data_IF_082415791936
#
_entry.id   IF_082415791936
#
_cell.length_a   1.000
_cell.length_b   1.000
_cell.length_c   1.000
_cell.angle_alpha   90.00
_cell.angle_beta   90.00
_cell.angle_gamma   90.00
#
_symmetry.space_group_name_H-M   'P 1'
#
loop_
_entity.id
_entity.type
_entity.pdbx_description
1 polymer ?
#
# COMPACT_ATOMS: atom_id res chain seq x y z
N UNK A 1 26.50 6.50 -9.76
CA UNK A 1 25.35 7.67 -9.34
C UNK A 1 24.80 6.92 -8.59
N UNK A 2 25.12 6.93 -6.89
CA UNK A 2 24.79 6.53 -5.75
C UNK A 2 23.41 6.75 -5.59
N UNK A 3 22.75 6.28 -5.42
CA UNK A 3 20.98 6.30 -5.56
C UNK A 3 20.91 5.03 -4.24
N UNK A 4 21.50 4.91 -3.17
CA UNK A 4 21.00 3.47 -2.37
C UNK A 4 19.59 3.83 -2.20
N UNK A 5 18.68 2.64 -2.48
CA UNK A 5 17.51 2.37 -2.18
C UNK A 5 18.05 2.17 -0.48
N UNK A 6 17.67 3.03 -0.13
CA UNK A 6 17.48 2.50 1.83
C UNK A 6 16.02 2.12 1.21
N UNK A 7 15.83 0.94 1.59
CA UNK A 7 14.83 -0.03 1.85
C UNK A 7 13.35 1.00 2.13
N UNK A 8 12.69 2.08 1.75
CA UNK A 8 11.69 2.66 2.40
C UNK A 8 10.73 1.39 2.98
N UNK A 9 11.10 1.86 4.31
CA UNK A 9 9.78 1.34 4.84
C UNK A 9 8.38 1.33 4.50
N UNK A 10 7.37 0.34 4.57
CA UNK A 10 6.09 0.39 3.97
C UNK A 10 5.30 1.56 4.19
N UNK A 11 5.16 1.57 5.89
CA UNK A 11 4.84 3.13 5.90
C UNK A 11 5.42 4.46 6.01
N UNK A 12 6.71 4.54 5.23
CA UNK A 12 7.15 5.74 4.82
C UNK A 12 6.06 6.10 3.35
N UNK A 13 6.44 4.93 2.40
CA UNK A 13 5.43 5.08 1.53
C UNK A 13 4.09 5.46 1.54
N UNK A 14 3.29 4.70 2.15
CA UNK A 14 2.23 4.79 2.45
C UNK A 14 1.81 6.18 2.78
N UNK A 15 2.78 7.22 3.68
CA UNK A 15 2.48 8.24 4.30
C UNK A 15 2.77 9.52 3.04
N UNK A 16 3.82 8.46 2.06
CA UNK A 16 3.92 9.83 0.90
C UNK A 16 2.16 9.72 0.04
N UNK A 17 1.91 8.63 -0.23
CA UNK A 17 0.94 8.14 -1.17
C UNK A 17 -0.23 9.11 -0.94
N UNK A 18 -0.30 9.35 0.53
CA UNK A 18 -1.98 9.70 1.20
C UNK A 18 -1.63 11.09 1.11
N UNK A 19 -0.12 11.45 1.30
CA UNK A 19 0.25 12.97 0.82
C UNK A 19 0.10 13.34 -0.52
N UNK A 20 0.20 12.48 -1.42
CA UNK A 20 -0.21 13.00 -3.01
C UNK A 20 -1.47 12.55 -3.21
N UNK A 21 -2.32 11.86 -2.75
CA UNK A 21 -3.57 12.40 -2.65
C UNK A 21 -4.66 13.19 -2.27
N UNK A 22 -4.24 13.77 -0.89
CA UNK A 22 -4.49 15.79 -0.64
C UNK A 22 -3.97 16.47 -1.20
N UNK A 23 -2.63 15.77 -2.17
CA UNK A 23 -2.29 17.59 -2.54
C UNK A 23 -2.99 17.44 -4.20
N UNK A 24 -3.36 16.16 -4.24
CA UNK A 24 -4.51 15.72 -5.43
C UNK A 24 -5.32 16.56 -5.79
N UNK A 25 -5.97 16.11 -4.36
CA UNK A 25 -7.55 16.63 -4.18
C UNK A 25 -7.78 17.96 -3.65
N UNK A 26 -6.21 18.92 -3.52
CA UNK A 26 -6.70 19.98 -3.27
C UNK A 26 -6.29 20.61 -4.35
N UNK A 27 -6.00 20.63 -5.28
CA UNK A 27 -5.27 21.17 -6.52
C UNK A 27 -6.53 20.94 -7.61
N UNK A 28 -7.09 20.52 -7.55
CA UNK A 28 -8.30 19.90 -8.52
C UNK A 28 -9.83 19.80 -7.31
N UNK A 29 -9.76 20.49 -6.76
CA UNK A 29 -10.54 20.75 -5.91
C UNK A 29 -12.04 20.65 -6.65
N UNK A 30 -12.35 22.04 -7.66
CA UNK A 30 -13.29 21.93 -8.68
C UNK A 30 -13.70 20.79 -9.34
N UNK A 31 -13.17 19.38 -9.46
CA UNK A 31 -13.26 19.06 -10.27
C UNK A 31 -14.17 17.12 -9.15
N UNK A 32 -13.35 17.29 -8.44
CA UNK A 32 -13.85 16.44 -7.08
C UNK A 32 -15.18 17.00 -6.58
N UNK A 33 -15.71 18.20 -6.62
CA UNK A 33 -17.00 18.79 -5.80
C UNK A 33 -17.98 18.76 -7.46
N UNK A 34 -17.74 18.11 -8.73
CA UNK A 34 -18.48 18.20 -9.52
C UNK A 34 -18.74 16.73 -9.71
N UNK A 35 -18.14 15.79 -8.94
CA UNK A 35 -18.60 14.19 -8.90
C UNK A 35 -18.02 13.81 -10.67
N UNK A 36 -17.46 14.35 -11.49
CA UNK A 36 -16.96 14.10 -12.74
C UNK A 36 -15.41 13.48 -12.64
N UNK A 37 -15.11 12.92 -11.60
CA UNK A 37 -13.90 11.97 -11.26
C UNK A 37 -13.50 11.04 -10.76
N UNK A 38 -12.57 10.25 -10.18
CA UNK A 38 -12.33 9.14 -9.43
C UNK A 38 -12.63 9.69 -8.38
N UNK A 39 -12.94 8.82 -6.98
CA UNK A 39 -13.39 8.89 -5.97
C UNK A 39 -12.16 8.97 -5.32
N UNK A 40 -10.73 9.90 -5.22
CA UNK A 40 -10.05 9.83 -4.48
C UNK A 40 -10.24 9.67 -2.80
N UNK A 41 -11.20 10.21 -2.65
CA UNK A 41 -11.45 10.69 -0.96
C UNK A 41 -11.85 9.01 -0.41
N UNK A 42 -12.61 8.41 -1.34
CA UNK A 42 -13.03 6.45 -1.00
C UNK A 42 -11.53 5.73 -0.99
N UNK A 43 -10.25 6.41 -2.08
CA UNK A 43 -9.17 5.80 -2.03
C UNK A 43 -8.45 6.40 -0.41
N UNK A 44 -8.40 7.29 -0.84
CA UNK A 44 -8.10 8.19 1.12
C UNK A 44 -7.93 7.57 2.51
N UNK A 45 -9.40 7.30 2.55
CA UNK A 45 -9.83 6.44 3.37
C UNK A 45 -9.76 5.06 3.56
N UNK A 46 -10.10 4.72 2.50
CA UNK A 46 -9.21 3.38 2.15
C UNK A 46 -7.91 2.51 2.97
N UNK A 47 -6.92 3.92 2.65
CA UNK A 47 -5.66 3.57 3.08
C UNK A 47 -5.45 4.55 4.43
N UNK A 48 -6.14 5.08 4.60
CA UNK A 48 -6.18 5.38 6.31
C UNK A 48 -6.87 4.03 7.16
N UNK A 49 -7.58 3.47 6.73
CA UNK A 49 -8.44 2.63 7.92
C UNK A 49 -7.29 1.26 7.58
N UNK A 50 -6.33 1.66 7.00
CA UNK A 50 -5.70 0.04 6.98
C UNK A 50 -4.06 0.56 7.17
N UNK A 51 -3.80 1.63 7.55
CA UNK A 51 -2.46 2.15 7.44
C UNK A 51 -2.10 1.41 9.05
N UNK A 52 -2.82 1.87 10.09
CA UNK A 52 -2.37 1.22 11.47
C UNK A 52 -1.82 -0.59 11.70
N UNK A 53 -2.38 -1.38 10.37
CA UNK A 53 -1.96 -2.87 10.52
C UNK A 53 -0.97 -2.78 9.18
N UNK A 54 -0.66 -2.04 8.31
CA UNK A 54 0.45 -2.29 7.65
C UNK A 54 1.47 -1.56 8.54
N UNK A 55 1.73 -0.72 9.67
CA UNK A 55 2.89 -0.61 10.58
C UNK A 55 3.23 -1.75 11.24
N UNK A 56 1.69 -1.84 11.40
CA UNK A 56 1.76 -3.25 12.54
C UNK A 56 2.68 -4.28 12.22
N UNK A 57 1.90 -4.46 10.54
CA UNK A 57 2.91 -6.07 9.85
C UNK A 57 4.34 -5.71 9.40
N UNK A 58 4.40 -4.31 9.38
CA UNK A 58 5.96 -3.62 9.55
C UNK A 58 6.78 -4.36 10.38
N UNK A 59 6.42 -3.69 11.61
CA UNK A 59 6.89 -3.89 13.14
C UNK A 59 7.33 -4.99 13.31
N UNK A 60 5.87 -5.90 13.23
CA UNK A 60 6.23 -7.53 13.64
C UNK A 60 6.91 -8.20 12.82
N UNK A 61 7.16 -7.90 11.33
CA UNK A 61 8.08 -8.50 10.79
C UNK A 61 9.41 -8.44 11.27
N UNK A 62 9.42 -6.99 11.14
CA UNK A 62 11.59 -6.20 11.76
C UNK A 62 11.65 -7.04 12.73
N UNK A 63 10.85 -7.02 14.16
CA UNK A 63 10.91 -8.18 15.32
C UNK A 63 11.05 -9.42 14.83
N UNK A 64 10.52 -10.10 14.22
CA UNK A 64 10.55 -11.61 14.11
C UNK A 64 11.89 -11.67 13.05
N UNK A 65 12.95 -10.69 12.43
CA UNK A 65 13.82 -10.67 11.17
C UNK A 65 13.42 -11.18 10.43
N UNK A 66 12.51 -10.86 9.36
CA UNK A 66 11.43 -11.43 8.38
C UNK A 66 12.20 -10.58 7.28
N UNK A 67 12.05 -11.50 6.13
CA UNK A 67 12.46 -10.87 4.94
C UNK A 67 11.85 -9.08 4.50
N UNK A 68 12.27 -8.58 4.35
CA UNK A 68 11.45 -6.94 3.79
C UNK A 68 10.48 -7.49 1.81
N UNK A 69 11.05 -8.30 1.69
CA UNK A 69 10.50 -8.83 0.12
C UNK A 69 9.30 -8.67 0.22
N UNK A 70 8.59 -9.00 1.17
CA UNK A 70 7.61 -9.44 1.45
C UNK A 70 6.58 -8.24 1.47
N UNK A 71 6.83 -7.05 1.70
CA UNK A 71 6.45 -6.08 1.71
C UNK A 71 6.60 -4.95 0.40
N UNK A 72 7.81 -5.74 -0.15
CA UNK A 72 7.74 -4.89 -1.19
C UNK A 72 6.83 -4.77 -2.85
N UNK A 73 6.58 -5.57 -2.68
CA UNK A 73 5.09 -5.79 -3.62
C UNK A 73 4.37 -4.52 -3.21
N UNK A 74 4.07 -4.22 -2.23
CA UNK A 74 2.78 -2.96 -1.54
C UNK A 74 4.03 -1.86 -2.16
N UNK A 75 5.32 -1.56 -1.63
CA UNK A 75 5.77 -0.56 -1.97
C UNK A 75 5.65 -0.05 -3.55
N UNK A 76 6.39 -1.28 -4.21
CA UNK A 76 6.68 -0.46 -5.73
C UNK A 76 4.78 -0.62 -6.16
N UNK A 77 4.21 -1.14 -5.85
CA UNK A 77 2.42 -0.65 -5.84
C UNK A 77 2.29 1.07 -5.55
N UNK A 78 2.66 1.32 -4.33
CA UNK A 78 2.15 2.66 -3.49
C UNK A 78 3.36 3.76 -4.25
N UNK A 79 4.62 3.35 -5.00
CA UNK A 79 5.26 4.59 -5.66
C UNK A 79 4.42 4.30 -6.98
N UNK A 80 3.98 3.58 -8.01
CA UNK A 80 2.91 3.46 -8.91
C UNK A 80 1.97 4.38 -8.91
N UNK A 81 0.98 4.47 -7.70
CA UNK A 81 0.18 5.71 -7.34
C UNK A 81 0.53 6.95 -6.86
N UNK A 82 1.64 7.21 -6.52
CA UNK A 82 2.44 8.59 -6.08
C UNK A 82 2.82 9.39 -7.72
N UNK A 83 3.33 8.22 -8.69
CA UNK A 83 3.47 8.35 -10.19
C UNK A 83 2.62 8.50 -10.79
N UNK A 84 1.62 8.56 -10.59
CA UNK A 84 0.00 8.37 -11.48
C UNK A 84 -0.87 9.60 -10.95
N UNK A 85 -0.72 9.98 -9.65
CA UNK A 85 -1.03 11.10 -9.21
C UNK A 85 -0.30 12.25 -9.21
N UNK A 86 1.25 12.09 -9.41
CA UNK A 86 2.08 13.48 -9.76
C UNK A 86 2.06 13.72 -11.30
N UNK A 87 1.62 13.07 -12.12
CA UNK A 87 1.97 13.18 -13.92
C UNK A 87 0.41 14.05 -13.76
N UNK A 88 -0.51 14.60 -13.20
CA UNK A 88 -1.48 15.19 -12.84
C UNK A 88 -1.53 16.99 -13.06
N UNK A 89 -0.04 17.16 -13.22
CA UNK A 89 -0.08 18.60 -13.30
C UNK A 89 -0.04 18.85 -15.19
N UNK A 90 0.00 17.76 -16.43
CA UNK A 90 0.25 17.83 -17.11
C UNK A 90 -0.59 17.14 -18.01
N UNK A 91 -1.96 16.80 -17.28
CA UNK A 91 -3.12 15.68 -18.48
C UNK A 91 -4.55 16.45 -17.62
N UNK A 92 -5.54 16.18 -18.43
CA UNK A 92 -6.83 16.87 -18.18
C UNK A 92 -7.28 15.61 -17.16
N UNK A 93 -7.37 15.92 -15.92
CA UNK A 93 -7.92 14.60 -14.80
C UNK A 93 -9.28 14.06 -15.45
N UNK A 94 -9.75 14.81 -15.95
CA UNK A 94 -11.41 14.40 -16.59
C UNK A 94 -11.17 13.72 -17.97
N UNK A 95 -9.62 13.44 -18.36
CA UNK A 95 -9.93 12.09 -19.48
C UNK A 95 -10.36 10.79 -18.88
N UNK A 96 -11.07 10.09 -20.12
CA UNK A 96 -11.70 8.89 -19.63
C UNK A 96 -10.83 8.06 -19.23
N UNK A 97 -9.46 8.01 -20.31
CA UNK A 97 -8.13 7.47 -19.97
C UNK A 97 -7.54 7.36 -18.78
N UNK A 98 -7.09 8.49 -17.89
CA UNK A 98 -6.54 9.04 -17.13
C UNK A 98 -7.41 8.52 -15.76
N UNK A 99 -8.91 8.39 -15.88
CA UNK A 99 -9.71 7.67 -14.44
C UNK A 99 -10.07 6.77 -14.46
N UNK A 100 -9.54 5.94 -15.98
CA UNK A 100 -9.55 4.62 -15.72
C UNK A 100 -8.48 3.97 -15.42
N UNK A 101 -6.92 4.77 -15.68
CA UNK A 101 -5.62 4.47 -15.07
C UNK A 101 -6.07 4.20 -13.31
N UNK A 102 -7.12 5.43 -12.80
CA UNK A 102 -7.01 5.93 -11.41
C UNK A 102 -7.95 4.54 -11.28
N UNK A 103 -8.94 3.99 -11.72
CA UNK A 103 -10.01 2.84 -11.30
C UNK A 103 -8.75 1.63 -10.97
N UNK A 104 -7.91 1.60 -12.35
CA UNK A 104 -6.76 0.80 -12.56
C UNK A 104 -6.15 0.28 -11.16
N UNK A 105 -6.03 1.40 -10.71
CA UNK A 105 -5.00 1.45 -9.81
C UNK A 105 -5.19 0.75 -8.14
N UNK A 106 -6.48 1.64 -8.05
CA UNK A 106 -7.43 1.15 -7.35
C UNK A 106 -7.29 -0.23 -6.95
N UNK A 107 -8.16 -0.83 -8.05
CA UNK A 107 -8.44 -2.41 -8.10
C UNK A 107 -7.28 -3.25 -7.69
N UNK A 108 -6.47 -2.74 -8.73
CA UNK A 108 -5.18 -3.63 -8.56
C UNK A 108 -4.40 -3.30 -6.62
N UNK A 109 -4.47 -1.90 -6.63
CA UNK A 109 -4.00 -2.01 -4.99
C UNK A 109 -4.46 -2.90 -4.29
N UNK A 110 -6.30 -2.35 -4.26
CA UNK A 110 -6.61 -3.60 -3.39
C UNK A 110 -6.48 -4.97 -3.31
N UNK A 111 -6.46 -5.71 -4.37
CA UNK A 111 -5.57 -7.37 -4.56
C UNK A 111 -4.71 -7.52 -4.18
N UNK A 112 -3.82 -6.67 -4.56
CA UNK A 112 -2.82 -6.73 -4.00
C UNK A 112 -2.29 -7.00 -2.41
N UNK A 113 -3.38 -5.77 -1.95
CA UNK A 113 -3.03 -5.62 -0.43
C UNK A 113 -3.79 -7.06 0.17
N UNK A 114 -5.08 -7.06 -0.36
CA UNK A 114 -5.90 -8.48 0.40
C UNK A 114 -4.76 -9.96 -0.17
N UNK A 115 -4.35 -9.98 -1.50
CA UNK A 115 -3.11 -11.07 -1.29
C UNK A 115 -2.23 -11.18 -0.05
N UNK A 116 -1.30 -10.38 -0.10
CA UNK A 116 -0.28 -9.76 0.82
C UNK A 116 -1.04 -10.04 2.53
N UNK A 117 -1.92 -9.63 2.71
CA UNK A 117 -2.58 -9.73 4.21
C UNK A 117 -2.90 -11.68 3.84
N UNK A 118 -3.39 -12.33 3.39
CA UNK A 118 -3.85 -13.63 3.19
C UNK A 118 -2.52 -14.17 3.48
N UNK A 119 -1.59 -14.44 2.19
CA UNK A 119 -0.25 -15.08 2.45
C UNK A 119 0.56 -14.66 4.17
N UNK A 120 0.69 -13.28 4.64
CA UNK A 120 0.96 -13.24 6.00
C UNK A 120 0.08 -14.19 6.68
N UNK A 121 -0.65 -13.99 6.68
CA UNK A 121 -1.97 -14.49 7.75
C UNK A 121 -1.25 -16.20 7.47
N UNK A 122 -1.28 -16.70 6.51
CA UNK A 122 -1.13 -18.28 6.14
C UNK A 122 0.46 -18.48 6.82
N UNK A 123 1.66 -17.65 6.86
CA UNK A 123 2.35 -18.06 6.98
C UNK A 123 2.87 -17.82 8.74
N UNK A 124 1.87 -16.67 9.19
CA UNK A 124 2.04 -16.81 10.18
C UNK A 124 1.36 -17.74 11.51
N UNK A 125 0.40 -18.52 11.05
CA UNK A 125 -0.26 -19.75 11.42
C UNK A 125 0.02 -20.89 11.09
N UNK A 126 1.29 -20.81 10.19
CA UNK A 126 2.37 -22.20 10.17
C UNK A 126 3.69 -21.99 11.00
N UNK A 127 3.66 -21.47 11.11
CA UNK A 127 5.10 -20.42 11.78
C UNK A 127 4.58 -20.93 13.20
N UNK A 128 2.94 -20.42 13.82
CA UNK A 128 2.76 -20.89 15.10
C UNK A 128 2.88 -22.33 15.39
N UNK A 129 2.55 -23.18 14.49
CA UNK A 129 2.46 -24.67 14.58
C UNK A 129 4.02 -25.10 14.47
N UNK A 130 4.56 -25.03 14.05
CA UNK A 130 5.91 -24.95 13.91
C UNK A 130 6.84 -25.05 14.92
N UNK A 131 6.09 -23.51 15.83
CA UNK A 131 7.21 -23.62 17.52
C UNK A 131 6.25 -24.32 18.00
N UNK A 132 5.01 -24.46 18.36
CA UNK A 132 4.11 -25.78 19.18
C UNK A 132 4.32 -27.15 18.60
N UNK A 133 4.88 -27.49 17.66
CA UNK A 133 5.85 -28.86 17.45
C UNK A 133 6.81 -29.08 17.48
N UNK A 134 7.97 -27.75 17.58
CA UNK A 134 8.98 -28.19 18.86
C UNK A 134 9.12 -28.40 19.82
N UNK A 135 8.03 -27.27 20.73
CA UNK A 135 8.20 -27.15 21.88
C UNK A 135 7.42 -28.81 22.33
N UNK A 136 6.64 -29.59 21.91
CA UNK A 136 6.15 -30.82 22.24
C UNK A 136 7.43 -31.64 22.40
N UNK A 137 7.97 -31.42 21.19
CA UNK A 137 9.24 -32.69 21.00
C UNK A 137 10.57 -32.41 22.20
N UNK A 138 10.63 -31.34 23.11
CA UNK A 138 11.60 -30.72 23.50
C UNK A 138 11.22 -31.16 25.10
N UNK A 139 9.89 -32.13 25.17
CA UNK A 139 9.72 -32.48 26.68
C UNK A 139 9.36 -34.01 26.84
N UNK A 140 10.08 -34.56 26.04
CA UNK A 140 9.78 -36.31 25.98
C UNK A 140 11.47 -36.70 26.16
#
# INVERSE_FOLDING_TARGET
>A
MDGTIAAQGVAIVLAALLKAIAEAMKNNSSMFKKKKAFDLGNLESTLKSIEPNIRKMERLNNEMGRPKEELEPLIKKMEEGIKLLKRCSNVRWNSKSYMAQLQAFDDSFRELLHTIMKVQTATDQKEMLHLQHQKGSSTS
#
